data_IF_631338362818
#
_entry.id   IF_631338362818
#
_cell.length_a   1.000
_cell.length_b   1.000
_cell.length_c   1.000
_cell.angle_alpha   90.00
_cell.angle_beta   90.00
_cell.angle_gamma   90.00
#
_symmetry.space_group_name_H-M   'P 1'
#
loop_
_entity.id
_entity.type
_entity.pdbx_description
1 polymer ?
#
# COMPACT_ATOMS: atom_id res chain seq x y z
N UNK A 1 -22.68 -23.87 -23.00
CA UNK A 1 -21.38 -23.06 -23.14
C UNK A 1 -20.86 -22.94 -21.35
N UNK A 2 -20.16 -23.85 -20.68
CA UNK A 2 -19.89 -24.03 -19.14
C UNK A 2 -18.59 -22.81 -19.23
N UNK A 3 -19.50 -21.73 -19.08
CA UNK A 3 -18.47 -20.68 -18.29
C UNK A 3 -17.88 -20.66 -17.33
N UNK A 4 -17.90 -21.70 -16.72
CA UNK A 4 -17.12 -21.86 -14.91
C UNK A 4 -15.62 -22.22 -15.11
N UNK A 5 -14.91 -22.48 -15.98
CA UNK A 5 -13.43 -22.57 -16.41
C UNK A 5 -12.94 -21.22 -16.78
N UNK A 6 -12.94 -20.60 -17.18
CA UNK A 6 -12.80 -19.57 -17.91
C UNK A 6 -13.10 -18.25 -16.86
N UNK A 7 -14.59 -17.84 -16.88
CA UNK A 7 -14.67 -17.30 -15.36
C UNK A 7 -13.78 -16.96 -14.10
N UNK A 8 -13.58 -18.31 -13.88
CA UNK A 8 -12.97 -18.73 -12.88
C UNK A 8 -11.34 -18.31 -13.07
N UNK A 9 -10.46 -18.82 -14.14
CA UNK A 9 -9.60 -18.10 -14.73
C UNK A 9 -9.34 -16.92 -14.79
N UNK A 10 -9.84 -16.03 -15.05
CA UNK A 10 -10.29 -14.73 -15.24
C UNK A 10 -9.75 -14.15 -13.63
N UNK A 11 -11.19 -14.49 -12.92
CA UNK A 11 -11.27 -14.22 -11.25
C UNK A 11 -9.70 -14.27 -10.86
N UNK A 12 -9.56 -15.54 -10.77
CA UNK A 12 -7.81 -16.04 -10.09
C UNK A 12 -6.87 -15.24 -10.86
N UNK A 13 -6.74 -15.20 -12.14
CA UNK A 13 -5.64 -14.18 -12.44
C UNK A 13 -5.73 -12.71 -12.27
N UNK A 14 -6.84 -12.31 -12.11
CA UNK A 14 -7.29 -10.89 -11.07
C UNK A 14 -7.04 -11.19 -10.27
N UNK A 15 -7.02 -11.61 -8.97
CA UNK A 15 -7.10 -11.74 -7.56
C UNK A 15 -5.63 -11.65 -7.28
N UNK A 16 -5.14 -12.76 -8.34
CA UNK A 16 -3.61 -13.14 -8.04
C UNK A 16 -2.69 -12.03 -8.57
N UNK A 17 -3.13 -11.05 -9.58
CA UNK A 17 -2.55 -9.83 -10.17
C UNK A 17 -2.59 -8.67 -8.96
N UNK A 18 -3.65 -8.69 -8.56
CA UNK A 18 -3.86 -7.65 -7.42
C UNK A 18 -3.25 -7.70 -5.89
N UNK A 19 -2.72 -9.53 -5.97
CA UNK A 19 -2.02 -9.53 -4.65
C UNK A 19 -0.70 -9.20 -5.00
N UNK A 20 -0.10 -9.95 -6.05
CA UNK A 20 1.54 -8.98 -6.59
C UNK A 20 1.25 -7.69 -6.77
N UNK A 21 0.59 -6.63 -7.34
CA UNK A 21 0.28 -5.27 -7.48
C UNK A 21 0.92 -4.67 -6.02
N UNK A 22 -0.33 -5.37 -4.59
CA UNK A 22 -0.92 -4.55 -3.75
C UNK A 22 0.60 -5.22 -2.48
N UNK A 23 1.09 -6.26 -2.65
CA UNK A 23 2.00 -6.92 -1.73
C UNK A 23 3.49 -6.88 -2.31
N UNK A 24 3.80 -7.49 -3.58
CA UNK A 24 4.84 -7.78 -4.21
C UNK A 24 5.75 -7.92 -3.37
N UNK A 25 7.09 -7.61 -3.98
CA UNK A 25 8.37 -7.57 -3.59
C UNK A 25 8.74 -6.50 -2.26
N UNK A 26 8.02 -5.95 -1.85
CA UNK A 26 7.92 -5.11 -0.67
C UNK A 26 6.58 -4.65 0.09
N UNK A 27 6.03 -5.59 0.90
CA UNK A 27 5.19 -6.16 1.40
C UNK A 27 5.12 -4.78 2.62
N UNK A 28 5.99 -3.84 2.91
CA UNK A 28 6.21 -2.80 3.59
C UNK A 28 5.44 -1.37 3.05
N UNK A 29 5.52 -1.76 2.00
CA UNK A 29 4.99 -0.03 1.05
C UNK A 29 3.78 -0.09 1.13
N UNK A 30 3.24 -1.37 1.07
CA UNK A 30 1.33 -2.34 1.24
C UNK A 30 1.19 -1.53 2.80
N UNK A 31 1.51 -2.46 3.75
CA UNK A 31 1.44 -1.69 4.96
C UNK A 31 1.45 -0.06 5.60
N UNK A 32 2.58 0.38 4.90
CA UNK A 32 2.72 1.81 5.03
C UNK A 32 1.38 2.36 4.23
N UNK A 33 1.07 2.04 3.41
CA UNK A 33 -0.31 2.52 2.77
C UNK A 33 -1.85 2.67 3.55
N UNK A 34 -1.95 1.31 4.10
CA UNK A 34 -3.14 0.71 5.06
C UNK A 34 -2.43 2.20 6.12
N UNK A 35 -2.00 2.16 6.53
CA UNK A 35 -1.45 2.72 7.97
C UNK A 35 -1.92 4.20 7.80
N UNK A 36 -1.28 4.97 6.74
CA UNK A 36 -1.49 6.14 6.42
C UNK A 36 -2.99 6.29 6.07
N UNK A 37 -3.28 5.50 5.38
CA UNK A 37 -4.88 5.84 5.03
C UNK A 37 -6.03 5.61 6.06
N UNK A 38 -5.48 4.52 7.17
CA UNK A 38 -5.90 4.57 8.61
C UNK A 38 -5.59 5.65 9.69
N UNK A 39 -4.57 6.35 10.03
CA UNK A 39 -4.21 7.41 10.53
C UNK A 39 -4.79 8.48 9.83
N UNK A 40 -4.99 8.89 8.26
CA UNK A 40 -5.24 9.96 8.12
C UNK A 40 -7.19 9.61 8.07
N UNK A 41 -7.77 8.64 7.99
CA UNK A 41 -9.04 8.78 8.47
C UNK A 41 -9.87 8.91 9.82
N UNK A 42 -8.98 8.20 10.22
CA UNK A 42 -9.00 8.68 12.11
C UNK A 42 -8.84 10.16 12.05
N UNK A 43 -8.07 10.98 11.70
CA UNK A 43 -7.70 12.57 11.68
C UNK A 43 -9.19 12.81 11.62
N UNK A 44 -9.52 12.51 10.15
CA UNK A 44 -10.50 13.65 9.38
C UNK A 44 -12.23 12.73 9.90
N UNK A 45 -12.49 11.55 9.67
CA UNK A 45 -13.82 11.35 10.45
C UNK A 45 -13.85 11.12 11.47
N UNK A 46 -12.86 10.71 12.39
CA UNK A 46 -13.22 10.53 13.59
C UNK A 46 -13.25 11.67 14.57
N UNK A 47 -11.77 12.52 14.35
CA UNK A 47 -11.88 13.60 15.15
C UNK A 47 -11.94 15.03 14.44
N UNK A 48 -12.59 14.77 13.15
CA UNK A 48 -12.71 16.22 12.63
C UNK A 48 -11.57 17.04 11.99
N UNK A 49 -10.03 16.59 12.17
CA UNK A 49 -8.90 17.43 12.40
C UNK A 49 -8.94 17.71 10.68
N UNK A 50 -9.39 18.12 9.87
CA UNK A 50 -8.81 18.08 8.46
C UNK A 50 -7.53 18.62 7.70
N UNK A 51 -7.19 19.98 8.71
CA UNK A 51 -6.16 20.49 8.80
C UNK A 51 -4.91 19.78 8.80
N UNK A 52 -5.07 18.61 9.72
CA UNK A 52 -3.86 17.84 10.22
C UNK A 52 -3.86 16.60 9.51
N UNK A 53 -4.72 15.97 9.16
CA UNK A 53 -5.40 15.32 7.80
C UNK A 53 -4.44 15.52 6.85
N UNK A 54 -4.44 16.85 5.99
CA UNK A 54 -3.92 17.04 4.81
C UNK A 54 -2.34 17.42 5.42
N UNK A 55 -2.21 18.04 6.41
CA UNK A 55 -0.36 17.53 6.40
C UNK A 55 0.11 16.35 6.49
N UNK A 56 -1.24 15.57 7.30
CA UNK A 56 0.15 14.26 7.59
C UNK A 56 0.10 13.19 6.60
N UNK A 57 -0.97 13.07 5.91
CA UNK A 57 -0.48 12.44 4.55
C UNK A 57 0.45 12.34 3.61
N UNK A 58 0.80 13.67 3.53
CA UNK A 58 2.16 13.62 2.16
C UNK A 58 3.17 13.80 3.53
N UNK A 59 3.22 14.20 4.97
CA UNK A 59 4.57 13.76 5.39
C UNK A 59 4.66 12.32 5.51
N UNK A 60 3.64 11.86 6.07
CA UNK A 60 4.05 10.11 6.28
C UNK A 60 4.53 9.46 4.73
N UNK A 61 3.58 9.73 3.63
CA UNK A 61 4.06 9.34 2.60
C UNK A 61 5.37 9.31 2.17
N UNK A 62 5.77 11.11 2.68
CA UNK A 62 7.80 11.47 2.32
C UNK A 62 8.17 9.69 3.17
N UNK A 63 8.03 10.19 4.35
CA UNK A 63 8.52 9.64 5.16
C UNK A 63 8.85 8.49 4.98
N UNK A 64 7.89 7.01 5.17
CA UNK A 64 7.61 5.84 4.12
C UNK A 64 8.43 5.81 2.95
N UNK A 65 8.19 6.57 2.01
CA UNK A 65 8.99 6.42 0.71
C UNK A 65 10.69 6.82 1.35
N UNK A 66 11.18 7.22 1.83
CA UNK A 66 12.13 7.89 2.60
C UNK A 66 12.89 7.09 3.46
N UNK A 67 12.26 6.06 3.87
CA UNK A 67 12.12 4.87 4.68
C UNK A 67 12.65 3.43 3.86
N UNK A 68 11.86 3.19 2.69
CA UNK A 68 11.65 2.04 1.80
C UNK A 68 13.27 2.46 0.93
N UNK A 69 13.26 3.85 0.61
CA UNK A 69 14.53 4.13 -0.55
C UNK A 69 15.49 3.36 0.41
N UNK A 70 16.34 4.00 1.85
CA UNK A 70 16.80 3.79 2.58
C UNK A 70 17.43 2.43 3.40
N UNK A 71 16.26 1.56 3.21
CA UNK A 71 16.34 0.22 2.81
C UNK A 71 17.01 -0.40 1.79
N UNK A 72 15.86 -0.23 0.43
CA UNK A 72 16.78 -0.21 -0.32
C UNK A 72 18.30 -0.41 -0.89
N UNK A 73 18.32 0.49 -0.48
CA UNK A 73 20.15 1.10 -0.67
C UNK A 73 21.21 0.30 0.80
N UNK A 74 20.61 0.04 2.00
CA UNK A 74 21.27 -0.79 2.39
C UNK A 74 21.34 -1.91 1.92
N UNK A 75 20.07 -2.75 1.39
CA UNK A 75 20.22 -4.13 1.24
C UNK A 75 21.57 -4.70 0.09
N UNK A 76 21.25 -3.42 -1.20
CA UNK A 76 22.25 -3.18 -2.19
C UNK A 76 23.63 -3.64 -1.82
N UNK A 77 23.85 -2.64 -0.92
CA UNK A 77 25.42 -2.07 0.14
C UNK A 77 25.62 -3.78 0.32
N UNK A 78 24.67 -4.35 1.13
CA UNK A 78 25.24 -5.66 1.53
C UNK A 78 25.72 -6.96 0.65
N UNK A 79 24.49 -6.67 -0.51
CA UNK A 79 25.14 -7.28 -1.70
C UNK A 79 26.72 -7.33 -2.44
#
# INVERSE_FOLDING_TARGET
>A
MKAGPLLVRFVKGFAMFWWDFLVGDTPELFVAAISIIGVVALLSEAGHFNGAAIVTLPLLAVVALGVSIKRAQRAARRK
#
